data_IF_524312684029
#
_entry.id   IF_524312684029
#
_cell.length_a   1.000
_cell.length_b   1.000
_cell.length_c   1.000
_cell.angle_alpha   90.00
_cell.angle_beta   90.00
_cell.angle_gamma   90.00
#
_symmetry.space_group_name_H-M   'P 1'
#
loop_
_entity.id
_entity.type
_entity.pdbx_description
1 polymer ?
#
# COMPACT_ATOMS: atom_id res chain seq x y z
N UNK A 1 8.71 -8.99 3.06
CA UNK A 1 8.64 -8.08 1.53
C UNK A 1 7.61 -8.98 0.50
N UNK A 2 8.52 -10.17 -0.15
CA UNK A 2 8.19 -11.65 -0.65
C UNK A 2 7.07 -11.80 -0.39
N UNK A 3 6.35 -12.20 0.78
CA UNK A 3 4.94 -12.49 1.17
C UNK A 3 3.82 -11.67 1.20
N UNK A 4 4.50 -10.71 0.97
CA UNK A 4 3.59 -9.23 1.16
C UNK A 4 3.57 -9.45 -0.63
N UNK A 5 4.04 -9.10 -1.36
CA UNK A 5 4.14 -9.23 -2.74
C UNK A 5 3.11 -10.59 -3.08
N UNK A 6 3.63 -11.56 -2.69
CA UNK A 6 2.70 -12.44 -3.17
C UNK A 6 1.21 -12.49 -2.61
N UNK A 7 0.75 -11.91 -1.45
CA UNK A 7 -0.22 -11.82 -1.31
C UNK A 7 -0.93 -10.52 -2.07
N UNK A 8 -0.17 -9.27 -2.43
CA UNK A 8 -0.99 -8.61 -3.66
C UNK A 8 -1.69 -9.01 -4.71
N UNK A 9 -0.17 -9.90 -5.44
CA UNK A 9 -1.13 -10.82 -6.76
C UNK A 9 -1.80 -11.52 -6.62
N UNK A 10 -2.18 -12.69 -5.30
CA UNK A 10 -2.97 -13.40 -5.01
C UNK A 10 -4.70 -12.86 -5.20
N UNK A 11 -4.28 -11.43 -4.49
CA UNK A 11 -5.68 -10.87 -4.04
C UNK A 11 -5.99 -10.47 -5.70
N UNK A 12 -5.27 -9.81 -6.65
CA UNK A 12 -5.09 -9.39 -8.00
C UNK A 12 -6.01 -10.86 -8.70
N UNK A 13 -5.84 -11.88 -8.44
CA UNK A 13 -5.97 -12.72 -9.09
C UNK A 13 -7.38 -13.40 -8.90
N UNK A 14 -8.18 -12.79 -7.82
CA UNK A 14 -9.54 -13.27 -7.71
C UNK A 14 -10.75 -12.34 -8.69
N UNK A 15 -11.36 -13.09 -9.03
CA UNK A 15 -12.53 -12.21 -10.16
C UNK A 15 -12.95 -11.01 -9.78
N UNK A 16 -12.95 -10.17 -10.42
CA UNK A 16 -13.97 -9.07 -10.34
C UNK A 16 -14.99 -8.98 -9.59
N UNK A 17 -16.02 -9.72 -9.81
CA UNK A 17 -17.10 -10.09 -9.02
C UNK A 17 -16.98 -10.34 -7.53
N UNK A 18 -15.76 -11.21 -7.15
CA UNK A 18 -15.54 -11.44 -5.85
C UNK A 18 -15.02 -10.36 -5.32
N UNK A 19 -14.14 -9.57 -5.87
CA UNK A 19 -13.97 -8.52 -5.19
C UNK A 19 -14.74 -7.38 -5.14
N UNK A 20 -15.63 -7.43 -5.84
CA UNK A 20 -16.84 -6.04 -6.44
C UNK A 20 -17.58 -6.58 -4.92
N UNK A 21 -18.03 -7.86 -4.47
CA UNK A 21 -18.93 -8.92 -3.68
C UNK A 21 -18.21 -8.15 -2.30
N UNK A 22 -16.66 -8.26 -2.00
CA UNK A 22 -15.91 -8.42 -0.90
C UNK A 22 -16.50 -6.73 -0.24
N UNK A 23 -15.79 -5.72 -1.38
CA UNK A 23 -15.79 -4.41 -1.40
C UNK A 23 -17.19 -3.88 -0.64
N UNK A 24 -18.76 -4.50 -1.67
CA UNK A 24 -19.53 -4.31 -1.39
C UNK A 24 -20.21 -4.15 -0.27
N UNK A 25 -19.89 -5.68 0.74
CA UNK A 25 -20.15 -5.78 2.17
C UNK A 25 -19.54 -4.88 2.71
N UNK A 26 -18.34 -4.59 2.90
CA UNK A 26 -17.47 -3.29 3.72
C UNK A 26 -18.42 -2.13 3.55
N UNK A 27 -18.87 -1.62 2.27
CA UNK A 27 -19.66 -0.68 2.18
C UNK A 27 -21.04 -0.90 2.69
N UNK A 28 -21.52 -1.91 2.87
CA UNK A 28 -22.79 -1.76 3.47
C UNK A 28 -22.71 -1.89 5.00
N UNK A 29 -21.84 -2.46 5.32
CA UNK A 29 -21.39 -2.64 6.67
C UNK A 29 -21.21 -0.64 7.33
N UNK A 30 -20.13 -0.22 6.46
CA UNK A 30 -19.99 1.10 6.97
C UNK A 30 -20.90 2.10 6.50
N UNK A 31 -22.19 1.85 5.44
CA UNK A 31 -22.87 2.59 5.26
C UNK A 31 -23.80 4.01 5.87
N UNK A 32 -24.07 3.88 7.17
CA UNK A 32 -23.98 4.81 8.23
C UNK A 32 -23.17 5.58 8.06
N UNK A 33 -22.17 5.57 8.36
CA UNK A 33 -21.06 6.46 8.40
C UNK A 33 -20.46 7.35 6.89
N UNK A 34 -20.69 6.14 5.89
CA UNK A 34 -20.55 6.42 4.43
C UNK A 34 -21.68 7.93 4.18
N UNK A 35 -22.77 7.49 4.26
CA UNK A 35 -24.02 8.88 4.25
C UNK A 35 -23.64 9.74 5.05
N UNK A 36 -22.85 9.67 6.48
CA UNK A 36 -23.13 10.95 7.19
C UNK A 36 -21.69 11.85 6.43
N UNK A 37 -21.33 11.19 5.64
CA UNK A 37 -19.89 11.79 4.65
C UNK A 37 -20.24 12.48 3.01
N UNK A 38 -21.43 11.81 3.25
CA UNK A 38 -22.47 12.64 1.45
C UNK A 38 -21.79 11.44 0.68
N UNK A 39 -21.39 10.34 0.86
CA UNK A 39 -21.65 8.89 -0.19
C UNK A 39 -22.76 8.41 0.11
N UNK A 40 -23.98 8.92 -0.36
CA UNK A 40 -25.13 8.08 -0.84
C UNK A 40 -25.02 6.88 -1.89
N UNK A 41 -24.22 7.26 -3.26
CA UNK A 41 -24.36 6.12 -3.79
C UNK A 41 -23.23 5.12 -3.56
N UNK A 42 -24.12 3.95 -3.80
CA UNK A 42 -23.21 2.58 -3.31
C UNK A 42 -22.24 2.00 -4.75
N UNK A 43 -22.53 2.51 -5.60
CA UNK A 43 -21.10 2.03 -6.80
C UNK A 43 -20.26 2.66 -6.42
N UNK A 44 -20.09 4.33 -6.18
CA UNK A 44 -19.30 5.40 -5.91
C UNK A 44 -18.48 4.60 -4.61
N UNK A 45 -19.32 4.47 -3.32
CA UNK A 45 -18.67 4.21 -2.37
C UNK A 45 -17.93 2.65 -2.75
N UNK A 46 -18.49 1.97 -3.43
CA UNK A 46 -17.76 0.82 -3.32
C UNK A 46 -16.34 0.82 -4.48
N UNK A 47 -16.71 1.24 -5.24
CA UNK A 47 -15.31 1.81 -6.21
C UNK A 47 -14.41 2.43 -5.05
N UNK A 48 -14.58 3.58 -4.62
CA UNK A 48 -13.81 4.61 -3.54
C UNK A 48 -13.08 3.50 -2.89
N UNK A 49 -13.74 2.46 -1.81
CA UNK A 49 -13.68 1.48 -1.07
C UNK A 49 -12.32 0.84 -1.60
N UNK A 50 -12.39 0.01 -2.84
CA UNK A 50 -11.68 -0.96 -3.26
C UNK A 50 -10.25 -0.18 -3.92
N UNK A 51 -10.46 1.30 -4.13
CA UNK A 51 -9.30 2.12 -4.51
C UNK A 51 -8.55 1.94 -3.20
N UNK A 52 -9.24 2.46 -2.10
CA UNK A 52 -8.40 2.98 -0.71
C UNK A 52 -7.74 1.61 -0.14
N UNK A 53 -8.38 0.16 -0.87
CA UNK A 53 -7.81 -1.40 0.14
C UNK A 53 -6.34 -1.34 -0.99
N UNK A 54 -6.12 -0.99 -1.95
CA UNK A 54 -5.24 -1.07 -3.47
C UNK A 54 -4.21 0.20 -2.61
N UNK A 55 -4.43 1.32 -2.21
CA UNK A 55 -3.79 2.60 -1.61
C UNK A 55 -2.77 1.54 -0.53
N UNK A 56 -3.76 1.38 0.18
CA UNK A 56 -3.38 0.99 1.28
C UNK A 56 -2.60 -0.47 1.12
N UNK A 57 -2.50 -1.61 0.73
CA UNK A 57 -1.87 -2.80 0.46
C UNK A 57 -0.42 -2.03 -0.04
N UNK A 58 -0.49 -1.30 -1.20
CA UNK A 58 0.83 -0.48 -1.53
C UNK A 58 1.33 0.38 -0.71
N UNK A 59 0.89 1.06 -0.02
CA UNK A 59 1.50 1.70 1.63
C UNK A 59 1.96 0.61 2.28
N UNK A 60 1.54 -0.14 3.08
CA UNK A 60 2.47 -1.63 3.16
C UNK A 60 3.39 -1.86 2.55
N UNK A 61 3.46 -2.09 1.43
CA UNK A 61 4.57 -2.64 0.54
C UNK A 61 5.70 -1.31 1.12
N UNK A 62 5.05 -0.19 0.66
CA UNK A 62 6.12 1.00 0.88
C UNK A 62 6.75 1.21 2.51
N UNK A 63 6.11 0.83 3.05
CA UNK A 63 6.82 0.59 4.74
C UNK A 63 7.59 -0.57 5.18
N UNK A 64 7.31 -1.42 4.42
CA UNK A 64 7.83 -2.93 4.39
C UNK A 64 9.74 -2.86 3.67
N UNK A 65 9.27 -2.09 3.03
CA UNK A 65 10.35 -1.70 2.07
C UNK A 65 11.13 -0.70 2.62
N UNK A 66 10.85 0.40 3.38
CA UNK A 66 11.46 1.30 4.41
C UNK A 66 12.04 0.42 5.55
N UNK A 67 11.35 -0.64 5.63
CA UNK A 67 12.02 -1.29 7.04
C UNK A 67 13.30 -2.18 6.50
N UNK A 68 13.12 -2.25 5.76
CA UNK A 68 14.02 -3.92 4.72
C UNK A 68 15.43 -3.20 4.82
N UNK A 69 15.48 -1.90 4.16
CA UNK A 69 16.51 -1.02 3.63
C UNK A 69 16.99 -0.74 5.27
N UNK A 70 16.41 -0.01 6.51
CA UNK A 70 17.04 -0.25 7.31
C UNK A 70 17.18 -0.96 8.41
N UNK A 71 16.69 -2.20 8.29
CA UNK A 71 17.39 -3.51 9.22
C UNK A 71 19.13 -3.77 9.33
N UNK A 72 19.66 -2.88 8.47
CA UNK A 72 21.02 -3.50 8.38
C UNK A 72 21.75 -2.44 9.07
N UNK A 73 22.13 -2.21 10.65
CA UNK A 73 22.87 -1.15 11.28
C UNK A 73 24.44 -1.53 11.31
N UNK A 74 24.89 -0.56 10.68
CA UNK A 74 26.29 -1.08 10.32
C UNK A 74 26.93 -1.54 9.86
N UNK A 75 26.22 -1.89 8.51
CA UNK A 75 26.76 -1.93 6.88
C UNK A 75 25.69 -1.22 6.19
N UNK A 76 26.94 -0.34 5.43
CA UNK A 76 25.61 0.25 4.07
C UNK A 76 25.31 -0.89 3.12
N UNK A 77 23.89 -0.50 3.03
CA UNK A 77 23.60 -1.50 2.89
C UNK A 77 23.33 -1.78 1.67
N UNK A 78 23.63 -3.20 1.11
CA UNK A 78 24.38 -3.91 -0.52
C UNK A 78 23.58 -2.88 -1.44
N UNK A 79 24.50 -2.59 -2.24
CA UNK A 79 23.87 -1.79 -3.49
C UNK A 79 23.04 -2.46 -4.01
N UNK A 80 23.05 -3.70 -3.83
CA UNK A 80 21.55 -4.48 -4.39
C UNK A 80 20.75 -4.66 -3.45
N UNK A 81 20.73 -4.72 -2.31
CA UNK A 81 19.51 -4.74 -1.54
C UNK A 81 18.62 -3.52 -1.92
N UNK A 82 19.62 -2.98 -1.59
CA UNK A 82 18.53 -0.99 -1.82
C UNK A 82 18.09 -1.50 -3.49
N UNK A 83 18.81 -1.42 -4.55
CA UNK A 83 18.46 -1.38 -5.72
C UNK A 83 17.36 -2.67 -5.94
N UNK A 84 17.05 -3.55 -5.43
CA UNK A 84 16.26 -4.78 -5.57
C UNK A 84 15.05 -4.48 -4.99
N UNK A 85 14.80 -4.26 -3.55
CA UNK A 85 13.56 -3.32 -3.38
C UNK A 85 13.07 -2.11 -3.61
N UNK A 86 14.06 -1.51 -4.78
CA UNK A 86 12.84 -0.58 -5.23
C UNK A 86 12.98 -0.82 -6.94
N UNK A 87 13.48 -1.67 -7.35
CA UNK A 87 12.73 -2.35 -8.44
C UNK A 87 11.45 -3.11 -8.10
N UNK A 88 11.63 -3.91 -7.35
CA UNK A 88 10.20 -4.51 -6.13
C UNK A 88 8.85 -3.40 -6.09
N UNK A 89 9.44 -2.25 -5.34
CA UNK A 89 8.30 -1.33 -5.32
C UNK A 89 7.62 -0.70 -6.60
N UNK A 90 8.53 -0.97 -7.72
CA UNK A 90 8.31 -0.08 -9.33
C UNK A 90 7.29 -1.48 -10.18
N UNK A 91 8.04 -3.13 -9.89
CA UNK A 91 7.53 -3.62 -10.70
C UNK A 91 6.45 -4.34 -10.03
N UNK A 92 6.19 -4.48 -8.53
CA UNK A 92 4.59 -5.12 -8.33
C UNK A 92 3.79 -4.28 -8.64
N UNK A 93 3.47 -2.97 -8.83
CA UNK A 93 2.22 -2.68 -9.33
C UNK A 93 1.61 -3.07 -10.84
N UNK A 94 3.27 -2.60 -12.14
CA UNK A 94 3.31 -2.95 -13.07
C UNK A 94 2.60 -4.33 -12.86
N UNK A 95 3.30 -5.33 -12.58
CA UNK A 95 3.18 -6.82 -12.64
C UNK A 95 1.15 -6.84 -11.78
N UNK A 96 0.80 -6.26 -11.58
CA UNK A 96 -0.92 -6.21 -10.52
C UNK A 96 -1.52 -5.92 -11.20
N UNK A 97 -1.51 -4.79 -12.34
CA UNK A 97 -2.25 -4.49 -13.19
C UNK A 97 -2.32 -5.31 -14.73
N UNK A 98 -1.33 -5.86 -14.74
CA UNK A 98 -0.96 -6.45 -16.24
C UNK A 98 -1.53 -8.21 -15.63
N UNK A 99 -1.80 -8.47 -14.63
CA UNK A 99 -2.46 -9.73 -13.98
C UNK A 99 -3.92 -9.29 -14.48
N UNK A 100 -4.53 -8.22 -14.19
CA UNK A 100 -5.91 -7.83 -13.88
C UNK A 100 -6.47 -7.69 -15.12
N UNK A 101 -5.57 -7.31 -16.54
CA UNK A 101 -5.99 -7.60 -17.99
C UNK A 101 -6.18 -9.30 -18.28
N UNK A 102 -6.12 -10.03 -17.35
CA UNK A 102 -5.97 -11.41 -17.69
C UNK A 102 -7.51 -12.31 -17.05
N UNK A 103 -7.81 -11.35 -16.02
CA UNK A 103 -8.74 -11.39 -14.95
C UNK A 103 -10.15 -10.90 -15.27
N UNK A 104 -11.35 -12.03 -15.57
CA UNK A 104 -13.02 -11.96 -15.72
C UNK A 104 -12.94 -11.09 -15.03
N UNK A 105 -13.52 -9.36 -15.57
CA UNK A 105 -14.20 -8.91 -14.58
C UNK A 105 -13.13 -7.44 -14.29
N UNK A 106 -12.20 -7.42 -14.08
CA UNK A 106 -11.18 -6.51 -13.66
C UNK A 106 -10.80 -5.87 -15.20
N UNK A 107 -10.11 -4.70 -14.91
CA UNK A 107 -9.84 -3.85 -16.22
C UNK A 107 -8.46 -3.13 -15.49
N UNK A 108 -7.23 -4.30 -15.88
CA UNK A 108 -6.08 -3.58 -15.99
C UNK A 108 -5.83 -2.01 -15.89
N UNK A 109 -5.65 -0.75 -15.72
CA UNK A 109 -5.44 0.54 -16.18
C UNK A 109 -3.87 1.35 -15.97
N UNK A 110 -3.53 1.93 -16.73
CA UNK A 110 -2.24 2.53 -16.36
C UNK A 110 -1.89 3.57 -15.25
N UNK A 111 -3.59 4.52 -14.96
CA UNK A 111 -4.02 5.10 -14.00
C UNK A 111 -3.68 4.52 -12.92
N UNK A 112 -4.02 2.94 -12.56
CA UNK A 112 -4.43 2.59 -11.49
C UNK A 112 -2.81 2.05 -11.06
N UNK A 113 -2.00 2.09 -11.72
CA UNK A 113 -0.23 1.40 -11.22
C UNK A 113 0.33 3.25 -11.00
N UNK A 114 -0.07 4.56 -11.47
CA UNK A 114 0.37 5.08 -11.01
C UNK A 114 -0.04 5.30 -9.49
N UNK A 115 -1.65 5.35 -9.10
CA UNK A 115 -2.24 5.24 -7.74
C UNK A 115 -1.71 4.30 -6.92
N UNK A 116 -1.15 2.86 -7.21
CA UNK A 116 -0.34 1.85 -6.56
C UNK A 116 0.76 2.49 -6.10
N UNK A 117 1.35 3.36 -7.15
CA UNK A 117 3.12 3.80 -7.08
C UNK A 117 2.65 5.13 -5.62
N UNK A 118 1.82 6.03 -6.06
CA UNK A 118 1.41 6.80 -5.32
C UNK A 118 1.52 6.32 -3.67
N UNK A 119 0.44 5.23 -3.21
CA UNK A 119 0.63 4.51 -2.01
C UNK A 119 1.76 3.77 -1.66
N UNK A 120 2.79 3.24 -2.43
CA UNK A 120 3.91 3.15 -2.33
C UNK A 120 4.62 4.73 -1.55
N UNK A 121 5.03 5.52 -2.41
CA UNK A 121 5.39 6.52 -1.62
C UNK A 121 5.06 7.00 -0.45
N UNK A 122 3.40 7.18 -0.29
CA UNK A 122 3.04 7.70 0.98
C UNK A 122 3.70 6.13 1.99
N UNK A 123 3.39 5.47 1.97
CA UNK A 123 4.14 4.30 2.49
C UNK A 123 5.19 4.27 3.42
N UNK A 124 6.16 4.52 2.22
CA UNK A 124 7.24 4.97 2.58
C UNK A 124 7.80 5.93 3.18
N UNK A 125 7.43 7.29 3.18
CA UNK A 125 7.85 8.45 3.32
C UNK A 125 6.74 8.53 4.90
N UNK A 126 5.28 7.74 5.40
CA UNK A 126 5.38 7.82 6.49
C UNK A 126 6.41 7.29 7.69
N UNK A 127 6.75 5.99 7.15
CA UNK A 127 7.82 5.49 7.96
C UNK A 127 9.02 6.13 7.63
N UNK A 128 9.34 6.45 7.22
CA UNK A 128 10.64 7.51 7.54
C UNK A 128 10.19 8.76 8.55
N UNK A 129 9.03 8.95 7.94
CA UNK A 129 9.08 10.28 8.67
C UNK A 129 8.66 10.01 10.46
N UNK A 130 8.07 9.12 10.60
CA UNK A 130 7.91 8.15 12.32
C UNK A 130 9.02 7.87 12.53
N UNK A 131 10.05 7.31 11.89
CA UNK A 131 11.18 6.85 12.73
C UNK A 131 12.22 8.18 13.26
N UNK A 132 12.18 9.35 11.84
CA UNK A 132 12.70 10.76 12.11
C UNK A 132 12.50 11.69 13.57
N UNK A 133 11.00 11.16 13.80
CA UNK A 133 10.33 11.88 14.98
C UNK A 133 10.81 10.80 16.02
N UNK A 134 10.34 9.92 16.30
CA UNK A 134 11.36 8.90 16.87
C UNK A 134 12.41 9.02 17.47
N UNK A 135 13.64 9.39 16.94
CA UNK A 135 14.93 9.35 17.01
C UNK A 135 15.09 10.83 17.63
N UNK A 136 14.13 11.84 17.28
CA UNK A 136 14.46 13.18 18.00
C UNK A 136 14.03 13.28 19.45
N UNK A 137 13.05 12.29 19.60
CA UNK A 137 12.03 12.50 21.20
C UNK A 137 13.46 11.53 21.82
N UNK A 138 14.14 11.05 21.28
CA UNK A 138 14.75 10.45 22.27
C UNK A 138 16.14 11.14 22.42
N UNK A 139 16.88 11.94 21.77
CA UNK A 139 17.79 12.94 22.12
C UNK A 139 17.12 13.65 22.70
N UNK A 140 16.51 14.41 22.74
CA UNK A 140 15.84 15.87 23.30
C UNK A 140 15.83 15.11 25.09
N UNK A 141 15.23 14.04 25.31
CA UNK A 141 15.30 13.60 26.29
C UNK A 141 16.37 13.36 27.19
N UNK A 142 17.40 12.25 26.19
CA UNK A 142 18.94 12.40 26.83
C UNK A 142 19.76 14.30 27.16
N UNK A 143 18.88 14.51 26.69
CA UNK A 143 20.04 16.15 26.87
C UNK A 143 19.19 16.91 28.05
N UNK A 144 18.19 16.93 28.42
CA UNK A 144 17.48 17.08 29.51
C UNK A 144 17.89 16.46 31.03
N UNK A 145 18.58 15.56 31.00
CA UNK A 145 18.85 14.44 31.93
C UNK A 145 20.80 14.84 32.37
N UNK A 146 20.94 15.27 31.57
CA UNK A 146 22.68 15.70 31.72
C UNK A 146 23.23 17.25 32.00
#
# INVERSE_FOLDING_TARGET
MALWVCFIWAHSLMNGTDSANESTRFVLFALPLLQRLGLSDIALATFVVRKCAHVSEYAMLGVLAFFLCRSQPGVRPERRLWLSSRVVMVMTPIVDETIQLFVPGREGSARDVFIDLAGVCIGYALARALCALRTRSHRGCRASRG
#
